data_IF_810458593836
#
_entry.id   IF_810458593836
#
_cell.length_a   1.000
_cell.length_b   1.000
_cell.length_c   1.000
_cell.angle_alpha   90.00
_cell.angle_beta   90.00
_cell.angle_gamma   90.00
#
_symmetry.space_group_name_H-M   'P 1'
#
loop_
_entity.id
_entity.type
_entity.pdbx_description
1 polymer ?
#
# COMPACT_ATOMS: atom_id res chain seq x y z
N UNK A 1 16.37 -5.55 -9.66
CA UNK A 1 15.62 -5.05 -8.16
C UNK A 1 16.68 -4.89 -7.33
N UNK A 2 15.84 -3.88 -6.35
CA UNK A 2 17.17 -3.12 -5.10
C UNK A 2 17.42 -4.20 -4.17
N UNK A 3 16.31 -5.32 -3.88
CA UNK A 3 16.12 -6.17 -2.59
C UNK A 3 16.56 -7.90 -3.52
N UNK A 4 16.91 -7.72 -4.62
CA UNK A 4 17.15 -9.09 -4.86
C UNK A 4 16.00 -10.08 -4.71
N UNK A 5 14.96 -10.17 -4.78
CA UNK A 5 13.67 -10.71 -5.13
C UNK A 5 13.39 -11.14 -6.69
N UNK A 6 13.11 -12.32 -6.55
CA UNK A 6 13.01 -12.76 -8.45
C UNK A 6 11.33 -12.47 -8.09
N UNK A 7 10.53 -12.40 -9.75
CA UNK A 7 9.02 -12.33 -9.76
C UNK A 7 8.42 -13.24 -9.07
N UNK A 8 9.07 -14.68 -8.62
CA UNK A 8 7.68 -15.52 -7.90
C UNK A 8 8.16 -14.97 -6.13
N UNK A 9 9.64 -14.80 -5.94
CA UNK A 9 9.35 -13.93 -4.27
C UNK A 9 8.43 -13.11 -4.29
N UNK A 10 8.62 -11.63 -4.89
CA UNK A 10 8.43 -10.57 -5.16
C UNK A 10 6.81 -10.70 -5.13
N UNK A 11 5.85 -11.84 -5.86
CA UNK A 11 4.31 -12.36 -6.17
C UNK A 11 3.82 -12.73 -4.36
N UNK A 12 4.66 -13.47 -3.93
CA UNK A 12 4.61 -14.07 -2.36
C UNK A 12 4.53 -12.98 -1.43
N UNK A 13 5.68 -12.33 -1.61
CA UNK A 13 5.71 -10.87 -1.07
C UNK A 13 4.52 -9.99 -0.39
N UNK A 14 3.85 -9.45 -1.89
CA UNK A 14 2.86 -9.34 -2.30
C UNK A 14 1.95 -9.79 -1.38
N UNK A 15 1.79 -11.23 -2.01
CA UNK A 15 0.37 -11.60 -1.43
C UNK A 15 0.33 -11.71 0.38
N UNK A 16 1.55 -11.84 0.88
CA UNK A 16 1.61 -11.96 2.50
C UNK A 16 1.14 -10.79 2.76
N UNK A 17 0.92 -9.38 2.33
CA UNK A 17 1.17 -8.19 3.01
C UNK A 17 -0.18 -7.49 2.37
N UNK A 18 -0.88 -8.38 1.68
CA UNK A 18 -1.98 -7.84 1.35
C UNK A 18 -2.83 -7.08 2.47
N UNK A 19 -2.81 -7.81 3.46
CA UNK A 19 -3.67 -7.22 5.08
C UNK A 19 -3.34 -5.54 5.35
N UNK A 20 -2.17 -5.48 4.59
CA UNK A 20 -1.67 -4.24 4.96
C UNK A 20 -2.73 -2.88 4.41
N UNK A 21 -3.16 -3.34 3.15
CA UNK A 21 -4.03 -2.60 2.47
C UNK A 21 -5.70 -2.42 3.56
N UNK A 22 -6.09 -3.66 3.83
CA UNK A 22 -7.04 -3.65 4.93
C UNK A 22 -6.77 -2.88 6.02
N UNK A 23 -6.09 -2.96 6.72
CA UNK A 23 -5.53 -1.85 7.84
C UNK A 23 -5.52 -0.83 7.63
N UNK A 24 -5.30 -0.14 6.14
CA UNK A 24 -5.10 1.38 5.88
C UNK A 24 -6.54 1.67 6.02
N UNK A 25 -6.71 0.84 4.97
CA UNK A 25 -8.14 1.21 4.85
C UNK A 25 -9.08 1.39 5.78
N UNK A 26 -9.11 0.73 6.67
CA UNK A 26 -9.80 0.67 8.18
C UNK A 26 -9.71 1.91 8.60
N UNK A 27 -8.46 2.09 8.80
CA UNK A 27 -8.08 3.45 9.21
C UNK A 27 -8.56 4.78 8.81
N UNK A 28 -9.42 4.80 7.86
CA UNK A 28 -9.31 5.57 6.97
C UNK A 28 -11.49 5.30 6.56
N UNK A 29 -11.90 4.23 7.35
CA UNK A 29 -13.65 4.08 6.45
C UNK A 29 -14.41 5.21 7.13
N UNK A 30 -14.20 6.09 7.89
CA UNK A 30 -15.13 7.08 7.91
C UNK A 30 -15.47 8.00 7.12
N UNK A 31 -13.90 8.59 6.38
CA UNK A 31 -13.71 9.26 5.32
C UNK A 31 -14.09 8.64 3.84
N UNK A 32 -13.91 7.33 3.77
CA UNK A 32 -14.70 6.70 2.74
C UNK A 32 -16.29 6.83 2.63
N UNK A 33 -16.90 6.78 3.61
CA UNK A 33 -18.06 6.64 4.03
C UNK A 33 -18.66 7.88 3.79
N UNK A 34 -17.96 9.36 3.86
CA UNK A 34 -18.52 10.39 3.81
C UNK A 34 -18.16 10.83 2.78
N UNK A 35 -16.93 10.26 1.57
CA UNK A 35 -16.56 10.97 0.46
C UNK A 35 -16.91 10.30 -0.62
N UNK A 36 -17.20 11.20 -1.75
CA UNK A 36 -18.35 10.55 -3.34
C UNK A 36 -17.00 9.81 -3.67
N UNK A 37 -16.17 8.37 -3.03
CA UNK A 37 -15.28 7.92 -3.83
C UNK A 37 -15.57 6.25 -3.53
N UNK A 38 -15.01 5.82 -4.60
CA UNK A 38 -15.56 4.10 -4.87
C UNK A 38 -13.79 3.62 -4.21
N UNK A 39 -14.27 3.03 -2.85
CA UNK A 39 -13.60 1.75 -2.27
C UNK A 39 -12.64 1.31 -3.02
N UNK A 40 -13.41 0.76 -4.16
CA UNK A 40 -12.75 -0.15 -4.88
C UNK A 40 -11.45 0.47 -5.22
N UNK A 41 -11.67 1.82 -5.90
CA UNK A 41 -10.73 2.60 -6.54
C UNK A 41 -9.36 3.04 -5.86
N UNK A 42 -9.58 3.45 -4.13
CA UNK A 42 -8.86 3.22 -3.18
C UNK A 42 -8.20 2.15 -3.11
N UNK A 43 -8.82 0.53 -3.17
CA UNK A 43 -8.02 -0.55 -2.73
C UNK A 43 -7.29 -0.81 -4.08
N UNK A 44 -7.39 -0.40 -5.32
CA UNK A 44 -6.26 -0.81 -6.68
C UNK A 44 -5.08 0.53 -6.48
N UNK A 45 -5.50 1.52 -5.79
CA UNK A 45 -4.31 2.37 -5.73
C UNK A 45 -3.43 1.94 -4.76
N UNK A 46 -3.84 1.58 -3.52
CA UNK A 46 -2.85 0.64 -2.77
C UNK A 46 -2.04 -0.13 -3.41
N UNK A 47 -2.96 -1.49 -3.63
CA UNK A 47 -2.25 -2.17 -4.54
C UNK A 47 -1.02 -1.93 -4.82
N UNK A 48 -1.59 -1.12 -6.15
CA UNK A 48 -0.25 -0.83 -6.95
C UNK A 48 0.95 -0.01 -6.12
N UNK A 49 0.55 0.71 -5.29
CA UNK A 49 1.65 1.19 -4.45
C UNK A 49 2.32 -0.29 -3.35
N UNK A 50 1.71 -0.93 -3.15
CA UNK A 50 2.01 -1.99 -2.31
C UNK A 50 2.92 -2.74 -3.14
N UNK A 51 2.76 -3.17 -4.39
CA UNK A 51 3.79 -3.73 -5.57
C UNK A 51 4.92 -2.82 -5.45
N UNK A 52 4.85 -2.00 -5.52
CA UNK A 52 5.88 -0.61 -5.71
C UNK A 52 6.54 -0.39 -4.93
N UNK A 53 5.89 -0.45 -3.56
CA UNK A 53 7.04 -0.35 -2.43
C UNK A 53 7.56 -1.89 -2.04
N UNK A 54 7.40 -3.09 -2.90
CA UNK A 54 7.74 -4.03 -2.49
C UNK A 54 9.02 -4.00 -3.46
N UNK A 55 9.00 -3.59 -4.75
CA UNK A 55 9.87 -3.50 -5.57
C UNK A 55 10.93 -2.62 -5.34
N UNK A 56 11.04 -1.62 -4.55
CA UNK A 56 11.91 -0.34 -4.63
C UNK A 56 12.51 -0.82 -2.91
N UNK A 57 12.57 -1.61 -2.00
CA UNK A 57 12.05 -1.77 -0.70
C UNK A 57 13.98 -2.47 -0.64
N UNK A 58 14.56 -1.68 0.23
CA UNK A 58 16.26 -1.50 0.38
C UNK A 58 16.14 -2.31 2.32
N UNK A 59 16.36 -2.99 2.51
CA UNK A 59 16.74 -3.80 3.74
C UNK A 59 17.43 -2.97 4.68
N UNK A 60 17.98 -1.72 4.61
CA UNK A 60 19.02 -1.09 5.22
C UNK A 60 17.61 0.27 5.42
N UNK A 61 16.45 0.43 5.28
CA UNK A 61 15.92 1.34 5.38
C UNK A 61 14.89 0.74 6.66
N UNK A 62 14.99 -0.82 7.12
CA UNK A 62 14.04 -1.29 8.30
C UNK A 62 13.54 -2.01 7.54
N UNK A 63 12.50 -2.80 8.38
CA UNK A 63 11.54 -3.90 8.55
C UNK A 63 10.51 -3.52 6.82
N UNK A 64 10.49 -4.72 6.26
CA UNK A 64 9.70 -4.66 5.00
C UNK A 64 7.80 -4.17 5.86
N UNK A 65 7.71 -4.70 6.73
CA UNK A 65 6.10 -4.56 7.38
C UNK A 65 6.01 -2.93 7.09
N UNK A 66 7.09 -2.44 8.32
CA UNK A 66 6.93 -1.18 8.40
C UNK A 66 7.36 0.29 7.50
N UNK A 67 8.08 -0.64 6.60
CA UNK A 67 7.82 0.69 4.85
C UNK A 67 7.08 0.32 4.11
N UNK A 68 6.05 -0.78 4.16
CA UNK A 68 5.38 -0.78 3.21
C UNK A 68 3.84 -0.23 3.60
N UNK A 69 3.39 -0.54 5.34
CA UNK A 69 2.46 0.45 5.72
C UNK A 69 2.87 1.99 5.54
N UNK A 70 4.14 2.48 6.20
CA UNK A 70 4.39 3.99 5.54
C UNK A 70 3.96 4.37 4.57
N UNK A 71 4.01 3.69 3.13
CA UNK A 71 3.94 3.90 1.77
C UNK A 71 2.57 3.73 1.52
N UNK A 72 1.70 3.04 1.99
CA UNK A 72 0.40 2.94 2.12
C UNK A 72 -0.66 3.71 2.69
N UNK A 73 0.09 4.44 3.70
CA UNK A 73 -0.34 5.66 4.45
C UNK A 73 -0.02 6.36 3.50
N UNK A 74 1.47 7.00 3.09
CA UNK A 74 1.40 8.21 2.26
C UNK A 74 0.69 8.09 0.72
N UNK A 75 0.20 7.08 0.70
CA UNK A 75 -0.85 6.82 -1.11
C UNK A 75 -2.05 7.19 -0.46
N UNK A 76 -2.16 6.91 0.87
CA UNK A 76 -3.95 7.38 1.31
C UNK A 76 -3.64 8.77 1.35
N UNK A 77 -2.78 9.60 1.84
CA UNK A 77 -3.11 11.17 2.03
C UNK A 77 -3.06 11.13 0.61
N UNK A 78 -2.20 10.89 -0.68
CA UNK A 78 -2.32 11.77 -1.72
C UNK A 78 -3.71 11.05 -1.87
N UNK A 79 -4.45 10.05 -1.76
CA UNK A 79 -5.66 9.95 -2.43
C UNK A 79 -6.98 11.04 -1.88
N UNK A 80 -6.57 11.13 -0.66
CA UNK A 80 -7.96 12.26 0.39
C UNK A 80 -7.22 13.34 -0.84
N UNK A 81 -6.20 14.52 -0.84
CA UNK A 81 -5.99 15.07 -1.45
C UNK A 81 -6.33 15.52 -2.75
N UNK A 82 -6.92 14.62 -3.59
CA UNK A 82 -6.88 14.33 -5.09
C UNK A 82 -8.77 14.59 -4.97
N UNK A 83 -9.17 14.34 -3.69
CA UNK A 83 -10.89 14.29 -3.82
C UNK A 83 -11.24 15.22 -2.89
N UNK A 84 -10.45 15.94 -2.28
CA UNK A 84 -10.83 17.76 -1.74
C UNK A 84 -11.55 18.32 -2.36
#
# INVERSE_FOLDING_TARGET
MKNGFTITQRNAVVEQHLWCIDTVMVQHAAWMQAAPIDPDDVYQSLAVRLIRAVNSYDPCKGYLKEYILSQLKREMVRVRSTQA
#
